data_IF_116989935196
#
_entry.id   IF_116989935196
#
_cell.length_a   1.000
_cell.length_b   1.000
_cell.length_c   1.000
_cell.angle_alpha   90.00
_cell.angle_beta   90.00
_cell.angle_gamma   90.00
#
_symmetry.space_group_name_H-M   'P 1'
#
loop_
_entity.id
_entity.type
_entity.pdbx_description
1 polymer ?
#
# COMPACT_ATOMS: atom_id res chain seq x y z
N UNK A 1 -58.70 45.28 -15.85
CA UNK A 1 -58.52 44.32 -15.25
C UNK A 1 -58.31 43.08 -14.61
N UNK A 2 -57.68 42.54 -14.33
CA UNK A 2 -55.98 41.95 -14.55
C UNK A 2 -56.25 40.56 -14.74
N UNK A 3 -55.44 39.98 -15.16
CA UNK A 3 -55.53 38.57 -15.93
C UNK A 3 -54.54 37.68 -14.83
N UNK A 4 -54.97 36.91 -13.80
CA UNK A 4 -54.46 36.32 -13.29
C UNK A 4 -52.91 34.96 -13.72
N UNK A 5 -51.90 35.12 -12.83
CA UNK A 5 -51.09 34.07 -13.48
C UNK A 5 -50.97 33.27 -12.24
N UNK A 6 -51.54 32.26 -12.94
CA UNK A 6 -50.78 30.40 -11.84
C UNK A 6 -49.45 30.44 -11.89
N UNK A 7 -48.83 30.86 -10.55
CA UNK A 7 -47.29 30.65 -10.77
C UNK A 7 -47.69 29.36 -9.65
N UNK A 8 -47.25 28.23 -10.44
CA UNK A 8 -47.16 26.72 -10.23
C UNK A 8 -45.27 26.82 -9.40
N UNK A 9 -45.71 27.02 -8.13
CA UNK A 9 -44.20 26.65 -7.81
C UNK A 9 -43.45 25.11 -6.80
N UNK A 10 -42.95 24.72 -8.34
CA UNK A 10 -42.63 22.75 -7.99
C UNK A 10 -41.47 23.35 -6.85
N UNK A 11 -41.40 23.09 -5.86
CA UNK A 11 -40.72 22.69 -5.25
C UNK A 11 -39.99 20.89 -5.07
N UNK A 12 -38.56 20.87 -5.84
CA UNK A 12 -38.03 20.36 -5.63
C UNK A 12 -37.07 20.01 -4.89
N UNK A 13 -37.51 19.31 -3.46
CA UNK A 13 -36.91 18.62 -2.65
C UNK A 13 -35.91 17.72 -2.89
N UNK A 14 -34.23 18.08 -3.21
CA UNK A 14 -33.64 16.99 -3.23
C UNK A 14 -33.02 16.67 -1.87
N UNK A 15 -33.62 15.43 -1.75
CA UNK A 15 -33.27 14.32 -0.19
C UNK A 15 -31.76 14.43 -0.72
N UNK A 16 -31.01 14.92 -0.19
CA UNK A 16 -29.22 14.41 0.18
C UNK A 16 -29.24 13.04 0.79
N UNK A 17 -28.87 12.57 -0.30
CA UNK A 17 -28.30 10.68 0.57
C UNK A 17 -27.26 10.86 1.06
N UNK A 18 -27.21 10.43 2.56
CA UNK A 18 -25.60 10.70 3.40
C UNK A 18 -24.69 9.64 2.53
N UNK A 19 -24.10 10.47 2.11
CA UNK A 19 -22.53 9.53 1.97
C UNK A 19 -22.44 8.49 3.18
N UNK A 20 -22.21 7.48 3.19
CA UNK A 20 -21.38 6.66 4.27
C UNK A 20 -20.25 6.77 4.24
N UNK A 21 -19.87 7.56 5.36
CA UNK A 21 -17.96 7.50 5.65
C UNK A 21 -17.71 6.21 5.77
N UNK A 22 -16.62 5.98 5.14
CA UNK A 22 -16.30 4.60 5.09
C UNK A 22 -15.14 4.75 6.56
N UNK A 23 -15.57 4.19 7.45
CA UNK A 23 -14.96 4.08 8.97
C UNK A 23 -13.92 3.65 8.83
N UNK A 24 -12.57 4.25 7.91
CA UNK A 24 -11.32 3.59 8.23
C UNK A 24 -10.72 3.28 9.09
N UNK A 25 -10.19 1.43 10.01
CA UNK A 25 -9.72 1.19 11.05
C UNK A 25 -7.61 1.50 10.87
N UNK A 26 -7.60 1.37 11.39
CA UNK A 26 -6.18 1.53 11.51
C UNK A 26 -5.44 0.25 10.77
N UNK A 27 -5.93 -0.38 10.86
CA UNK A 27 -5.64 -2.26 10.30
C UNK A 27 -6.53 -2.52 9.08
N UNK A 28 -6.69 -1.67 8.38
CA UNK A 28 -7.03 -1.65 6.79
C UNK A 28 -6.43 -1.83 5.84
N UNK A 29 -4.76 -1.04 6.18
CA UNK A 29 -3.44 -1.03 5.26
C UNK A 29 -2.92 -2.84 5.23
N UNK A 30 -3.21 -3.63 5.91
CA UNK A 30 -2.64 -5.17 6.25
C UNK A 30 -3.44 -6.00 5.90
N UNK A 31 -2.33 -6.49 5.09
CA UNK A 31 -2.17 -7.48 4.06
C UNK A 31 -1.52 -7.93 2.70
N UNK A 32 -1.86 -8.27 1.41
CA UNK A 32 -1.20 -8.66 0.44
C UNK A 32 -1.45 -8.09 -0.53
N UNK A 33 -0.60 -7.14 -1.22
CA UNK A 33 -0.72 -6.05 -2.29
C UNK A 33 0.37 -6.08 -3.38
N UNK A 34 -0.53 -6.23 -4.36
CA UNK A 34 0.01 -6.20 -5.67
C UNK A 34 0.74 -4.88 -6.26
N UNK A 35 2.34 -4.33 -6.44
CA UNK A 35 2.66 -3.44 -6.81
C UNK A 35 2.18 -3.10 -8.54
N UNK A 36 2.56 -2.05 -8.88
CA UNK A 36 2.38 -1.80 -10.29
C UNK A 36 3.46 -2.51 -11.39
N UNK A 37 4.79 -2.73 -10.28
CA UNK A 37 5.62 -3.92 -11.11
C UNK A 37 5.51 -5.57 -11.21
N UNK A 38 4.06 -5.74 -9.91
CA UNK A 38 4.17 -7.37 -10.35
C UNK A 38 4.71 -7.55 -9.02
N UNK A 39 5.39 -6.87 -8.25
CA UNK A 39 5.64 -7.98 -6.77
C UNK A 39 4.63 -7.86 -5.96
N UNK A 40 4.47 -8.95 -5.12
CA UNK A 40 3.57 -8.62 -3.94
C UNK A 40 4.18 -8.48 -2.59
N UNK A 41 3.67 -7.75 -1.87
CA UNK A 41 3.99 -7.43 -0.70
C UNK A 41 3.14 -7.27 0.52
N UNK A 42 3.24 -8.21 1.61
CA UNK A 42 2.86 -8.23 2.60
C UNK A 42 2.94 -7.09 3.64
N UNK A 43 1.99 -6.55 3.53
CA UNK A 43 1.94 -5.45 4.86
C UNK A 43 1.00 -5.79 6.24
N UNK A 44 1.75 -5.82 6.81
CA UNK A 44 1.56 -6.62 8.70
C UNK A 44 2.01 -5.47 9.18
N UNK A 45 1.36 -5.58 10.73
CA UNK A 45 1.10 -4.78 12.14
C UNK A 45 2.78 -5.16 12.51
N UNK A 46 3.15 -4.60 12.57
CA UNK A 46 4.83 -4.12 13.93
C UNK A 46 4.96 -3.16 14.89
N UNK A 47 4.15 -3.35 15.88
CA UNK A 47 3.81 -2.99 16.81
C UNK A 47 2.73 -1.57 17.11
N UNK A 48 3.09 -0.46 16.71
CA UNK A 48 2.64 0.87 16.40
C UNK A 48 2.67 1.26 14.87
N UNK A 49 3.02 0.66 14.26
CA UNK A 49 3.77 0.31 13.02
C UNK A 49 3.25 -0.86 11.55
N UNK A 50 3.59 -0.42 10.80
CA UNK A 50 3.55 -1.11 9.64
C UNK A 50 4.64 -1.18 8.86
N UNK A 51 4.99 -2.90 8.79
CA UNK A 51 6.29 -3.06 7.54
C UNK A 51 5.76 -3.47 6.54
N UNK A 52 6.47 -4.12 5.50
CA UNK A 52 5.69 -4.24 4.04
C UNK A 52 7.20 -5.37 3.39
N UNK A 53 6.67 -6.32 3.75
CA UNK A 53 7.62 -7.65 3.08
C UNK A 53 7.60 -8.11 1.74
N UNK A 54 8.22 -8.43 0.92
CA UNK A 54 8.18 -9.18 -0.72
C UNK A 54 7.51 -10.87 -0.27
N UNK A 55 6.50 -11.26 -0.77
CA UNK A 55 6.09 -12.86 -0.63
C UNK A 55 6.06 -13.54 -1.89
N UNK A 56 5.90 -12.54 -2.81
CA UNK A 56 5.96 -13.52 -3.93
C UNK A 56 6.20 -12.14 -5.38
N UNK A 57 5.58 -12.94 -6.55
CA UNK A 57 5.77 -11.84 -7.53
C UNK A 57 4.81 -12.48 -8.66
N UNK A 58 4.02 -11.77 -9.42
CA UNK A 58 2.86 -12.13 -10.72
C UNK A 58 3.34 -13.08 -11.43
N UNK A 59 4.69 -12.87 -12.25
CA UNK A 59 5.26 -14.11 -12.64
C UNK A 59 6.14 -15.11 -11.99
N UNK A 60 6.01 -15.28 -10.85
CA UNK A 60 6.90 -16.35 -10.09
C UNK A 60 8.14 -16.11 -9.80
N UNK A 61 8.70 -15.76 -10.87
CA UNK A 61 10.33 -15.60 -11.04
C UNK A 61 11.28 -14.85 -9.95
N UNK A 62 12.18 -15.88 -9.62
CA UNK A 62 12.98 -15.54 -8.88
C UNK A 62 13.85 -14.25 -9.15
N UNK A 63 13.49 -12.95 -8.16
CA UNK A 63 13.91 -11.87 -8.05
C UNK A 63 15.43 -11.43 -7.46
N UNK A 64 16.38 -10.59 -7.53
CA UNK A 64 17.33 -11.10 -6.92
C UNK A 64 17.63 -9.58 -6.73
N UNK A 65 18.29 -9.02 -5.67
CA UNK A 65 18.43 -7.53 -4.80
C UNK A 65 19.97 -6.79 -6.11
N UNK A 66 19.91 -6.88 -6.87
CA UNK A 66 20.92 -6.84 -7.91
C UNK A 66 21.35 -4.84 -8.23
N UNK A 67 20.54 -3.95 -7.80
CA UNK A 67 21.42 -2.73 -7.75
C UNK A 67 21.14 -2.49 -5.93
N UNK A 68 20.93 -3.08 -5.05
CA UNK A 68 21.79 -2.86 -3.33
C UNK A 68 22.82 -1.68 -3.46
N UNK A 69 22.84 -0.84 -2.72
CA UNK A 69 24.03 0.00 -2.57
C UNK A 69 24.78 -0.82 -1.89
N UNK A 70 24.98 -1.86 -0.82
CA UNK A 70 25.53 -2.56 -0.58
C UNK A 70 25.94 -4.50 -1.57
N UNK A 71 26.89 -3.78 -1.51
CA UNK A 71 27.57 -4.92 -2.68
C UNK A 71 27.88 -6.53 -2.09
N UNK A 72 27.34 -6.75 -0.79
CA UNK A 72 27.23 -7.81 -0.38
C UNK A 72 25.77 -8.24 -0.46
N UNK A 73 24.77 -7.71 -0.46
CA UNK A 73 23.49 -8.00 -0.42
C UNK A 73 23.41 -8.06 -2.20
N UNK A 74 23.98 -7.67 -3.49
CA UNK A 74 23.84 -7.76 -5.01
C UNK A 74 23.26 -9.35 -5.07
N UNK A 75 23.44 -10.35 -4.18
CA UNK A 75 23.01 -11.78 -4.85
C UNK A 75 22.16 -12.07 -3.93
N UNK A 76 21.64 -10.98 -3.08
CA UNK A 76 20.34 -11.84 -2.30
C UNK A 76 18.83 -12.22 -2.78
N UNK A 77 18.53 -13.08 -2.93
CA UNK A 77 17.03 -13.35 -2.97
C UNK A 77 15.93 -12.07 -2.59
N UNK A 78 15.10 -11.26 -3.49
CA UNK A 78 14.15 -10.15 -2.93
C UNK A 78 12.95 -11.00 -2.17
N UNK A 79 13.25 -12.41 -2.44
CA UNK A 79 11.72 -13.12 -1.54
C UNK A 79 12.00 -13.21 0.18
N UNK A 80 11.15 -12.45 0.60
CA UNK A 80 11.14 -12.17 2.31
C UNK A 80 12.21 -11.24 2.66
N UNK A 81 12.36 -10.38 1.83
CA UNK A 81 12.87 -9.14 2.34
C UNK A 81 11.80 -7.96 2.48
N UNK A 82 12.16 -6.83 3.56
CA UNK A 82 11.06 -6.09 3.91
C UNK A 82 11.80 -4.67 3.37
N UNK A 83 11.12 -4.44 2.80
CA UNK A 83 11.12 -3.11 2.00
C UNK A 83 10.30 -1.99 2.29
N UNK A 84 9.10 -2.11 2.70
CA UNK A 84 8.43 -0.62 3.97
C UNK A 84 8.52 -0.96 5.63
N UNK A 85 8.63 -0.03 6.37
CA UNK A 85 9.26 -0.16 7.07
C UNK A 85 8.41 1.25 8.19
N UNK A 86 7.60 1.15 8.79
CA UNK A 86 7.45 2.29 10.31
C UNK A 86 6.42 2.72 9.45
N UNK A 87 5.52 2.62 9.02
CA UNK A 87 4.07 3.71 8.51
C UNK A 87 2.83 3.40 9.65
N UNK A 88 2.80 4.71 10.17
CA UNK A 88 1.47 4.76 11.56
C UNK A 88 0.59 5.26 10.98
N UNK A 89 -0.13 4.67 11.04
CA UNK A 89 -1.83 5.26 10.78
C UNK A 89 -1.77 6.71 11.69
N UNK A 90 -2.52 7.67 10.82
CA UNK A 90 -2.48 8.83 11.00
C UNK A 90 -4.25 8.97 11.49
N UNK A 91 -5.03 9.01 10.64
CA UNK A 91 -6.42 9.23 10.47
C UNK A 91 -7.08 8.81 9.23
N UNK A 92 -8.25 8.72 8.99
CA UNK A 92 -9.30 9.00 7.35
C UNK A 92 -8.36 7.82 6.30
N UNK A 93 -7.53 6.33 6.90
CA UNK A 93 -6.85 5.62 6.09
C UNK A 93 -5.28 5.99 5.04
N UNK A 94 -4.79 7.27 6.13
CA UNK A 94 -3.66 7.44 5.84
C UNK A 94 -2.91 6.90 7.21
N UNK A 95 -1.01 6.31 5.96
CA UNK A 95 -0.33 5.96 6.89
C UNK A 95 1.03 7.13 6.32
N UNK A 96 1.52 7.43 7.78
CA UNK A 96 2.63 8.41 7.25
C UNK A 96 4.15 7.84 7.81
N UNK A 97 5.30 8.92 7.67
CA UNK A 97 6.67 8.32 8.68
C UNK A 97 7.20 7.37 8.45
N UNK A 98 6.79 6.14 7.26
CA UNK A 98 7.82 5.46 6.78
C UNK A 98 8.58 5.40 6.04
N UNK A 99 9.62 4.08 5.30
CA UNK A 99 10.33 4.28 4.18
C UNK A 99 9.93 3.28 3.63
N UNK A 100 10.78 3.41 2.33
CA UNK A 100 10.31 2.09 1.51
C UNK A 100 11.55 2.06 0.72
N UNK A 101 12.27 1.04 0.27
CA UNK A 101 13.47 0.66 -0.30
C UNK A 101 12.90 -0.08 -1.69
N UNK A 102 13.20 0.29 -2.79
CA UNK A 102 12.98 -0.01 -4.30
C UNK A 102 13.94 -0.81 -4.96
N UNK A 103 13.65 -2.25 -4.53
CA UNK A 103 15.00 -3.09 -5.68
C UNK A 103 15.37 -2.38 -6.68
N UNK A 104 13.97 -1.71 -7.78
CA UNK A 104 14.43 -1.49 -8.95
C UNK A 104 15.73 -0.45 -9.42
N UNK A 105 15.99 0.42 -8.03
CA UNK A 105 16.56 1.76 -8.27
C UNK A 105 17.85 1.42 -7.47
N UNK A 106 17.48 0.63 -6.07
CA UNK A 106 18.80 0.49 -4.90
C UNK A 106 18.83 1.75 -4.12
N UNK A 107 17.05 2.56 -4.06
CA UNK A 107 16.99 3.47 -3.37
C UNK A 107 16.11 3.28 -2.23
N UNK A 108 16.44 4.21 -1.15
CA UNK A 108 15.46 4.01 0.45
C UNK A 108 14.87 5.28 -0.11
N UNK A 109 13.35 5.93 0.01
CA UNK A 109 12.56 7.22 -0.28
C UNK A 109 12.28 6.70 1.08
N UNK A 110 11.48 8.19 1.50
CA UNK A 110 10.10 8.46 2.89
C UNK A 110 8.91 7.94 2.05
N UNK A 111 7.95 7.27 2.78
CA UNK A 111 7.13 6.30 2.21
C UNK A 111 5.80 7.31 3.52
N UNK A 112 4.65 7.36 2.19
CA UNK A 112 3.18 7.79 2.95
C UNK A 112 2.59 6.52 2.07
N UNK A 113 1.34 6.09 2.48
CA UNK A 113 0.01 5.24 1.88
C UNK A 113 -1.22 5.80 2.15
N UNK A 114 -1.78 5.93 1.51
CA UNK A 114 -3.31 6.09 1.46
C UNK A 114 -4.48 5.13 0.86
N UNK A 115 -5.74 4.86 1.83
CA UNK A 115 -6.28 3.54 1.35
C UNK A 115 -7.16 4.97 0.14
N UNK A 116 -7.47 4.27 -0.88
CA UNK A 116 -7.90 4.92 -1.51
C UNK A 116 -9.60 4.06 -1.39
N UNK A 117 -9.86 2.49 -1.14
CA UNK A 117 -10.53 1.79 -0.63
C UNK A 117 -10.44 0.57 -0.10
N UNK A 118 -11.50 -0.30 0.24
CA UNK A 118 -10.85 -1.88 0.83
C UNK A 118 -9.60 -2.65 -0.27
N UNK A 119 -9.64 -2.59 -1.31
CA UNK A 119 -8.63 -3.12 -1.92
C UNK A 119 -7.70 -2.13 -2.85
N UNK A 120 -7.69 -0.99 -2.92
CA UNK A 120 -6.88 -0.07 -3.52
C UNK A 120 -6.14 0.73 -1.91
N UNK A 121 -4.72 0.68 -2.58
CA UNK A 121 -4.05 1.49 -1.71
C UNK A 121 -2.83 2.54 -2.82
N UNK A 122 -2.87 3.64 -2.40
CA UNK A 122 -1.79 4.17 -3.16
C UNK A 122 -0.35 4.60 -2.22
N UNK A 123 0.23 3.93 -2.85
CA UNK A 123 2.04 4.31 -2.01
C UNK A 123 2.42 5.18 -2.97
N UNK A 124 2.96 5.97 -1.80
CA UNK A 124 3.64 7.03 -2.41
C UNK A 124 5.31 7.27 -1.27
N UNK A 125 6.52 6.91 -2.72
CA UNK A 125 7.95 7.38 -2.01
C UNK A 125 8.35 8.78 -2.27
N UNK A 126 8.82 9.27 -1.63
CA UNK A 126 9.29 10.52 -2.12
C UNK A 126 10.86 11.34 -1.55
N UNK A 127 11.60 12.35 -1.69
CA UNK A 127 12.91 12.64 -0.91
C UNK A 127 12.66 13.92 -0.51
N UNK A 128 13.05 14.47 0.68
CA UNK A 128 12.90 15.58 1.55
C UNK A 128 11.00 15.68 1.63
N UNK A 129 10.65 16.89 0.99
CA UNK A 129 8.88 16.62 1.35
C UNK A 129 8.31 16.16 0.51
N UNK A 130 6.87 15.61 0.88
CA UNK A 130 5.74 14.53 0.09
C UNK A 130 5.81 15.05 -1.59
N UNK A 131 5.93 16.61 -1.57
CA UNK A 131 5.39 16.82 -3.16
C UNK A 131 6.59 16.60 -3.96
N UNK A 132 7.64 16.24 -3.58
CA UNK A 132 8.72 15.57 -4.68
C UNK A 132 8.95 14.33 -4.40
N UNK A 133 7.85 13.63 -4.88
CA UNK A 133 8.15 11.88 -5.15
C UNK A 133 7.01 11.66 -5.93
N UNK A 134 6.93 10.35 -6.63
CA UNK A 134 5.90 9.40 -7.04
C UNK A 134 5.33 8.20 -6.31
N UNK A 135 3.94 8.79 -6.74
CA UNK A 135 3.03 7.43 -6.17
C UNK A 135 2.75 6.40 -7.15
N UNK A 136 2.87 5.15 -6.20
CA UNK A 136 2.13 4.08 -7.69
C UNK A 136 0.74 3.52 -6.23
N UNK A 137 -0.09 2.94 -7.33
CA UNK A 137 -1.62 2.47 -6.55
C UNK A 137 -1.17 0.74 -6.58
N UNK A 138 -1.70 0.20 -5.58
CA UNK A 138 -1.29 -0.99 -5.20
C UNK A 138 -2.86 -1.17 -5.35
N UNK A 139 -3.18 -3.13 -5.52
CA UNK A 139 -4.02 -3.75 -5.47
C UNK A 139 -3.84 -5.09 -4.79
N UNK A 140 -5.01 -4.85 -3.66
CA UNK A 140 -5.00 -6.05 -3.06
C UNK A 140 -5.15 -7.02 -3.45
N UNK A 141 -4.59 -8.24 -3.21
CA UNK A 141 -4.90 -9.78 -3.97
C UNK A 141 -4.92 -10.66 -2.76
N UNK A 142 -5.55 -11.87 -2.86
CA UNK A 142 -6.08 -12.82 -2.36
C UNK A 142 -5.02 -13.43 -1.48
N UNK A 143 -4.54 -13.56 -0.23
CA UNK A 143 -3.40 -14.39 0.18
C UNK A 143 -2.80 -15.61 -0.20
N UNK A 144 -3.79 -16.31 -0.76
CA UNK A 144 -3.75 -17.62 -1.70
C UNK A 144 -3.69 -17.83 -2.72
N UNK A 145 -3.50 -16.28 -3.38
CA UNK A 145 -3.21 -15.99 -4.54
C UNK A 145 -2.17 -17.07 -5.53
N UNK A 146 -1.41 -17.40 -6.73
CA UNK A 146 -1.02 -17.94 -7.36
C UNK A 146 0.85 -17.33 -6.70
N UNK A 147 1.75 -18.04 -6.68
CA UNK A 147 2.93 -17.27 -6.01
C UNK A 147 3.05 -16.43 -5.02
N UNK A 148 2.22 -16.73 -4.12
CA UNK A 148 2.28 -15.94 -2.54
C UNK A 148 2.67 -17.33 -2.01
N UNK A 149 4.68 -17.14 -1.72
CA UNK A 149 4.79 -17.55 -0.50
C UNK A 149 4.60 -18.25 0.82
N UNK A 150 3.16 -18.53 1.11
CA UNK A 150 2.49 -18.76 2.64
C UNK A 150 3.70 -18.92 3.89
N UNK A 151 4.87 -19.47 3.84
CA UNK A 151 5.82 -19.42 4.35
C UNK A 151 6.39 -18.61 5.20
N UNK A 152 6.14 -17.18 3.99
CA UNK A 152 6.34 -15.85 4.77
C UNK A 152 5.20 -15.03 5.49
N UNK A 153 4.10 -15.12 4.85
CA UNK A 153 2.85 -15.20 5.55
C UNK A 153 3.26 -14.75 7.28
N UNK A 154 3.09 -16.23 8.11
CA UNK A 154 3.46 -16.17 9.11
C UNK A 154 4.78 -16.21 10.10
N UNK A 155 5.61 -15.59 9.34
CA UNK A 155 7.18 -15.60 9.92
C UNK A 155 7.01 -14.39 10.75
N UNK A 156 7.81 -14.64 12.27
CA UNK A 156 7.79 -13.75 12.86
C UNK A 156 7.62 -12.45 12.36
N UNK A 157 7.50 -11.19 12.96
CA UNK A 157 8.22 -10.16 12.87
C UNK A 157 9.76 -10.40 13.05
N UNK A 158 10.18 -9.08 12.30
CA UNK A 158 12.03 -9.21 12.57
C UNK A 158 12.73 -10.59 12.14
N UNK A 159 12.12 -11.54 11.77
CA UNK A 159 12.85 -12.54 10.90
C UNK A 159 13.43 -12.24 9.57
N UNK A 160 15.18 -12.45 9.79
CA UNK A 160 15.84 -12.12 8.17
C UNK A 160 15.23 -12.53 7.73
N UNK A 161 15.56 -12.36 6.28
CA UNK A 161 15.35 -12.85 4.87
C UNK A 161 15.75 -14.37 4.99
N UNK A 162 14.88 -15.33 4.20
CA UNK A 162 15.24 -16.32 3.67
C UNK A 162 16.54 -16.01 2.69
N UNK A 163 18.14 -16.61 3.22
CA UNK A 163 19.33 -16.57 2.58
C UNK A 163 19.14 -17.94 1.70
N UNK A 164 18.44 -17.71 0.83
CA UNK A 164 17.88 -18.95 -0.41
C UNK A 164 18.86 -19.66 -0.86
N UNK A 165 19.20 -20.64 -1.01
CA UNK A 165 20.51 -21.46 -1.77
C UNK A 165 20.19 -21.37 -3.43
#
# INVERSE_FOLDING_TARGET
MRLTLLSAALLLAMAALPAAAANSQSDDIAGVWQTKTGGYVQVYKDGDSYDGRIVGSSDGKPRYDKKNPDADKRGRRLLGVVILHGLKYQDNGEYDGGHIYDPNSGKTYKAKATMKGPDTLDARGYIGISLLGKTQTWHRIDPKAEHVHQDLLHQPVGAAPQSGN
#
